data_IF_138983285843
#
_entry.id   IF_138983285843
#
_cell.length_a   1.000
_cell.length_b   1.000
_cell.length_c   1.000
_cell.angle_alpha   90.00
_cell.angle_beta   90.00
_cell.angle_gamma   90.00
#
_symmetry.space_group_name_H-M   'P 1'
#
loop_
_entity.id
_entity.type
_entity.pdbx_description
1 polymer ?
2 branched ?
3 water ?
#
# COMPACT_ATOMS: atom_id res chain seq x y z
N UNK A 1 10.15 -27.12 0.48
CA UNK A 1 10.03 -26.76 1.89
C UNK A 1 8.69 -26.05 2.15
N UNK A 2 8.25 -26.07 3.42
CA UNK A 2 7.06 -25.38 3.87
C UNK A 2 7.35 -24.70 5.20
N UNK A 3 6.36 -24.02 5.77
CA UNK A 3 6.48 -23.56 7.15
C UNK A 3 5.09 -23.38 7.73
N UNK A 4 5.05 -23.16 9.04
CA UNK A 4 3.80 -22.97 9.75
C UNK A 4 3.25 -21.58 9.51
N UNK A 5 1.93 -21.50 9.34
CA UNK A 5 1.19 -20.25 9.34
C UNK A 5 0.31 -20.23 10.58
N UNK A 6 0.42 -19.18 11.39
CA UNK A 6 -0.33 -19.06 12.65
C UNK A 6 -1.24 -17.84 12.59
N UNK A 7 -2.55 -18.08 12.66
CA UNK A 7 -3.53 -17.00 12.62
C UNK A 7 -4.13 -16.81 14.01
N UNK A 8 -4.10 -15.57 14.50
CA UNK A 8 -4.50 -15.27 15.87
C UNK A 8 -5.37 -14.02 15.92
N UNK A 9 -6.33 -14.04 16.83
CA UNK A 9 -7.09 -12.86 17.21
C UNK A 9 -6.74 -12.58 18.67
N UNK A 10 -6.14 -11.41 18.91
CA UNK A 10 -5.59 -11.12 20.23
C UNK A 10 -6.66 -10.68 21.23
N UNK A 11 -7.70 -9.98 20.78
CA UNK A 11 -8.54 -9.28 21.73
C UNK A 11 -9.92 -8.88 21.22
N UNK A 12 -10.23 -9.14 19.95
CA UNK A 12 -11.55 -8.69 19.53
C UNK A 12 -12.62 -9.71 19.97
N UNK A 13 -13.81 -9.24 20.35
CA UNK A 13 -14.85 -10.15 20.81
C UNK A 13 -15.56 -10.85 19.68
N UNK A 14 -15.97 -12.09 19.95
CA UNK A 14 -16.75 -12.81 18.95
C UNK A 14 -15.87 -13.43 17.88
N UNK A 15 -16.39 -13.45 16.65
CA UNK A 15 -15.91 -14.36 15.61
C UNK A 15 -15.17 -13.61 14.51
N UNK A 16 -14.01 -14.13 14.14
CA UNK A 16 -13.17 -13.58 13.09
C UNK A 16 -12.76 -14.72 12.17
N UNK A 17 -12.81 -14.48 10.86
CA UNK A 17 -12.40 -15.45 9.85
C UNK A 17 -11.20 -14.92 9.08
N UNK A 18 -10.28 -15.82 8.73
CA UNK A 18 -9.16 -15.54 7.86
C UNK A 18 -9.29 -16.28 6.54
N UNK A 19 -8.82 -15.64 5.45
CA UNK A 19 -8.65 -16.27 4.15
C UNK A 19 -7.20 -16.16 3.69
N UNK A 20 -6.67 -17.23 3.12
CA UNK A 20 -5.32 -17.24 2.52
C UNK A 20 -5.46 -17.54 1.02
N UNK A 21 -5.12 -16.57 0.17
CA UNK A 21 -5.13 -16.72 -1.28
C UNK A 21 -3.71 -16.54 -1.85
N UNK A 22 -3.50 -17.05 -3.07
CA UNK A 22 -2.24 -16.84 -3.77
C UNK A 22 -2.15 -17.64 -5.07
N UNK A 23 -0.95 -17.62 -5.66
CA UNK A 23 -0.62 -18.39 -6.87
C UNK A 23 0.43 -19.45 -6.52
N UNK A 24 0.15 -20.70 -6.85
CA UNK A 24 1.07 -21.73 -6.39
C UNK A 24 2.29 -21.80 -7.32
N UNK A 25 3.39 -22.27 -6.75
CA UNK A 25 4.72 -22.14 -7.34
C UNK A 25 4.78 -22.61 -8.79
N UNK A 26 5.04 -21.67 -9.70
CA UNK A 26 5.22 -22.01 -11.11
C UNK A 26 3.99 -22.33 -11.95
N UNK A 27 3.06 -23.13 -11.43
CA UNK A 27 1.86 -23.44 -12.19
C UNK A 27 1.08 -22.19 -12.53
N UNK A 28 1.27 -21.11 -11.75
CA UNK A 28 0.56 -19.83 -11.84
C UNK A 28 -0.91 -19.95 -11.44
N UNK A 29 -1.31 -21.08 -10.88
CA UNK A 29 -2.72 -21.40 -10.68
C UNK A 29 -3.18 -20.85 -9.34
N UNK A 30 -4.18 -19.98 -9.38
CA UNK A 30 -4.93 -19.53 -8.21
C UNK A 30 -5.16 -20.65 -7.19
N UNK A 31 -5.16 -20.30 -5.90
CA UNK A 31 -5.15 -21.32 -4.86
C UNK A 31 -5.58 -20.67 -3.56
N UNK A 32 -6.31 -21.45 -2.72
CA UNK A 32 -6.81 -20.97 -1.44
C UNK A 32 -6.54 -22.03 -0.38
N UNK A 33 -6.17 -21.59 0.82
CA UNK A 33 -5.94 -22.52 1.91
C UNK A 33 -7.28 -22.85 2.56
N UNK A 34 -7.38 -24.10 3.05
CA UNK A 34 -8.72 -24.48 3.49
C UNK A 34 -8.73 -24.70 5.00
N UNK A 35 -9.89 -24.46 5.66
CA UNK A 35 -10.00 -24.65 7.12
C UNK A 35 -9.37 -25.93 7.64
N UNK A 36 -9.41 -27.00 6.85
CA UNK A 36 -8.88 -28.30 7.26
C UNK A 36 -7.37 -28.42 7.02
N UNK A 37 -6.71 -27.36 6.55
CA UNK A 37 -5.29 -27.40 6.29
C UNK A 37 -4.90 -27.78 4.88
N UNK A 38 -5.86 -28.14 4.03
CA UNK A 38 -5.57 -28.56 2.67
C UNK A 38 -5.76 -27.39 1.71
N UNK A 39 -5.37 -27.60 0.47
CA UNK A 39 -5.39 -26.59 -0.56
C UNK A 39 -6.59 -26.79 -1.48
N UNK A 40 -7.24 -25.70 -1.85
CA UNK A 40 -8.32 -25.72 -2.81
C UNK A 40 -7.87 -24.98 -4.06
N UNK A 41 -7.77 -25.71 -5.17
CA UNK A 41 -7.40 -25.11 -6.44
C UNK A 41 -8.63 -25.07 -7.34
N UNK A 42 -9.27 -23.93 -7.53
CA UNK A 42 -10.51 -23.90 -8.31
C UNK A 42 -10.24 -24.16 -9.78
N UNK A 43 -11.21 -24.79 -10.43
CA UNK A 43 -11.23 -24.86 -11.88
C UNK A 43 -11.91 -23.62 -12.44
N UNK A 44 -11.67 -23.37 -13.73
CA UNK A 44 -12.33 -22.25 -14.38
C UNK A 44 -13.85 -22.45 -14.35
N UNK A 45 -14.61 -21.39 -14.09
CA UNK A 45 -16.06 -21.55 -13.95
C UNK A 45 -16.79 -21.54 -15.30
N UNK A 46 -18.07 -21.92 -15.24
CA UNK A 46 -18.88 -21.90 -16.43
C UNK A 46 -19.36 -20.52 -16.84
N UNK A 47 -19.24 -19.54 -15.97
CA UNK A 47 -19.71 -18.19 -16.26
C UNK A 47 -18.92 -17.22 -15.42
N UNK A 48 -18.95 -15.92 -15.75
CA UNK A 48 -18.37 -14.92 -14.86
C UNK A 48 -19.18 -14.76 -13.57
N UNK A 49 -18.51 -14.26 -12.54
CA UNK A 49 -19.16 -13.90 -11.29
C UNK A 49 -19.73 -15.14 -10.59
N UNK A 50 -19.01 -16.26 -10.69
CA UNK A 50 -19.46 -17.52 -10.14
C UNK A 50 -19.02 -17.65 -8.68
N UNK A 51 -19.93 -17.81 -7.73
CA UNK A 51 -19.52 -17.89 -6.31
C UNK A 51 -18.53 -19.00 -6.07
N UNK A 52 -17.53 -18.71 -5.23
CA UNK A 52 -16.53 -19.70 -4.87
C UNK A 52 -17.25 -20.96 -4.37
N UNK A 53 -17.09 -22.11 -5.02
CA UNK A 53 -17.91 -23.27 -4.67
C UNK A 53 -17.43 -24.01 -3.44
N UNK A 54 -16.30 -23.64 -2.84
CA UNK A 54 -15.87 -24.23 -1.57
C UNK A 54 -15.78 -23.11 -0.53
N UNK A 55 -16.09 -23.44 0.73
CA UNK A 55 -15.99 -22.46 1.82
C UNK A 55 -14.55 -22.48 2.32
N UNK A 56 -13.81 -21.43 1.96
CA UNK A 56 -12.41 -21.33 2.36
C UNK A 56 -12.19 -20.40 3.54
N UNK A 57 -13.26 -19.94 4.19
CA UNK A 57 -13.11 -19.14 5.39
C UNK A 57 -12.54 -20.00 6.51
N UNK A 58 -11.52 -19.49 7.20
CA UNK A 58 -10.82 -20.21 8.26
C UNK A 58 -11.23 -19.61 9.59
N UNK A 59 -12.00 -20.32 10.42
CA UNK A 59 -12.47 -19.72 11.67
C UNK A 59 -11.34 -19.61 12.68
N UNK A 60 -11.15 -18.41 13.22
CA UNK A 60 -10.16 -18.18 14.26
C UNK A 60 -10.72 -18.53 15.62
N UNK A 61 -9.87 -19.13 16.46
CA UNK A 61 -10.17 -19.32 17.88
C UNK A 61 -10.60 -17.99 18.52
N UNK A 62 -11.27 -18.06 19.68
CA UNK A 62 -11.68 -16.84 20.35
C UNK A 62 -10.50 -16.03 20.83
N UNK A 63 -10.70 -14.71 20.90
CA UNK A 63 -9.70 -13.76 21.38
C UNK A 63 -8.95 -14.28 22.59
N UNK A 64 -7.65 -14.44 22.46
CA UNK A 64 -6.83 -14.93 23.55
C UNK A 64 -6.66 -16.42 23.62
N UNK A 65 -7.37 -17.19 22.80
CA UNK A 65 -7.33 -18.65 22.95
C UNK A 65 -6.11 -19.29 22.32
N UNK A 66 -5.30 -18.52 21.59
CA UNK A 66 -4.16 -19.08 20.91
C UNK A 66 -4.37 -19.03 19.41
N UNK A 67 -3.42 -19.56 18.67
CA UNK A 67 -3.50 -19.46 17.21
C UNK A 67 -4.12 -20.69 16.56
N UNK A 68 -4.67 -20.48 15.37
CA UNK A 68 -4.87 -21.56 14.41
C UNK A 68 -3.56 -21.74 13.64
N UNK A 69 -2.95 -22.91 13.76
CA UNK A 69 -1.68 -23.22 13.10
C UNK A 69 -1.93 -24.22 11.97
N UNK A 70 -1.50 -23.87 10.75
CA UNK A 70 -1.54 -24.81 9.64
C UNK A 70 -0.24 -24.75 8.86
N UNK A 71 -0.14 -25.60 7.84
CA UNK A 71 1.05 -25.67 7.01
C UNK A 71 0.88 -24.73 5.82
N UNK A 72 1.84 -23.83 5.65
CA UNK A 72 1.79 -22.88 4.56
C UNK A 72 2.55 -23.46 3.38
N UNK A 73 1.89 -23.76 2.26
CA UNK A 73 2.62 -24.13 1.05
C UNK A 73 3.14 -22.90 0.33
N UNK A 74 4.13 -23.14 -0.52
CA UNK A 74 4.77 -22.02 -1.20
C UNK A 74 3.85 -21.43 -2.25
N UNK A 75 3.86 -20.11 -2.36
CA UNK A 75 2.97 -19.38 -3.25
C UNK A 75 3.41 -17.93 -3.35
N UNK A 76 2.96 -17.26 -4.39
CA UNK A 76 3.36 -15.88 -4.63
C UNK A 76 2.11 -15.08 -4.95
N UNK A 77 2.24 -13.75 -4.96
CA UNK A 77 1.06 -12.91 -5.09
C UNK A 77 0.00 -13.23 -4.07
N UNK A 78 0.42 -13.63 -2.86
CA UNK A 78 -0.44 -14.17 -1.82
C UNK A 78 -0.92 -13.09 -0.86
N UNK A 79 -2.03 -13.38 -0.18
CA UNK A 79 -2.65 -12.49 0.79
C UNK A 79 -3.19 -13.28 1.97
N UNK A 80 -3.23 -12.66 3.14
CA UNK A 80 -4.03 -13.12 4.28
C UNK A 80 -5.08 -12.06 4.55
N UNK A 81 -6.36 -12.46 4.47
CA UNK A 81 -7.49 -11.59 4.81
C UNK A 81 -8.00 -11.94 6.19
N UNK A 82 -8.61 -10.96 6.84
CA UNK A 82 -9.38 -11.17 8.05
C UNK A 82 -10.70 -10.45 7.86
N UNK A 83 -11.73 -10.95 8.53
CA UNK A 83 -13.04 -10.31 8.50
C UNK A 83 -13.75 -10.65 9.80
N UNK A 84 -14.47 -9.67 10.34
CA UNK A 84 -15.15 -9.79 11.63
C UNK A 84 -16.62 -10.09 11.43
N UNK A 85 -17.14 -10.99 12.28
CA UNK A 85 -18.55 -11.40 12.32
C UNK A 85 -18.96 -12.18 11.06
N UNK A 86 -18.79 -11.59 9.88
CA UNK A 86 -19.17 -12.23 8.63
C UNK A 86 -18.08 -13.13 8.06
N UNK A 87 -18.31 -13.51 6.82
CA UNK A 87 -17.34 -14.10 5.92
C UNK A 87 -17.22 -13.17 4.72
N UNK A 88 -16.26 -13.44 3.83
CA UNK A 88 -16.10 -12.67 2.61
C UNK A 88 -16.62 -13.46 1.42
N UNK A 89 -17.25 -12.76 0.48
CA UNK A 89 -17.71 -13.37 -0.77
C UNK A 89 -16.63 -13.25 -1.84
N UNK A 90 -16.03 -14.37 -2.21
CA UNK A 90 -15.14 -14.48 -3.36
C UNK A 90 -15.91 -15.08 -4.54
N UNK A 91 -15.44 -14.78 -5.76
CA UNK A 91 -16.08 -15.26 -6.98
C UNK A 91 -15.01 -15.80 -7.92
N UNK A 92 -15.46 -16.43 -9.00
CA UNK A 92 -14.57 -16.91 -10.05
C UNK A 92 -15.03 -16.36 -11.38
N UNK A 93 -14.05 -16.04 -12.24
CA UNK A 93 -14.27 -15.66 -13.62
C UNK A 93 -13.54 -16.65 -14.50
N UNK A 94 -13.96 -16.82 -15.76
CA UNK A 94 -13.32 -17.82 -16.62
C UNK A 94 -11.81 -17.62 -16.62
N UNK A 95 -11.08 -18.72 -16.41
CA UNK A 95 -9.64 -18.64 -16.34
C UNK A 95 -8.93 -19.88 -15.84
N UNK A 96 -9.04 -20.19 -14.53
CA UNK A 96 -9.80 -19.49 -13.50
C UNK A 96 -9.14 -18.19 -13.04
N UNK A 97 -9.95 -17.16 -12.84
CA UNK A 97 -9.49 -15.84 -12.37
C UNK A 97 -10.26 -15.49 -11.10
N UNK A 98 -9.56 -15.41 -9.96
CA UNK A 98 -10.20 -15.13 -8.67
C UNK A 98 -10.66 -13.67 -8.60
N UNK A 99 -11.95 -13.45 -8.33
CA UNK A 99 -12.48 -12.11 -8.13
C UNK A 99 -12.26 -11.76 -6.66
N UNK A 100 -11.32 -10.67 -6.36
CA UNK A 100 -10.98 -10.30 -4.99
C UNK A 100 -11.87 -9.17 -4.49
N UNK A 101 -12.20 -9.15 -3.20
CA UNK A 101 -13.00 -8.05 -2.65
C UNK A 101 -12.33 -6.71 -2.95
N UNK A 102 -13.13 -5.77 -3.43
CA UNK A 102 -12.65 -4.48 -3.89
C UNK A 102 -12.96 -3.45 -2.80
N UNK A 103 -11.96 -3.17 -1.96
CA UNK A 103 -12.16 -2.24 -0.84
C UNK A 103 -12.63 -0.87 -1.28
N UNK A 104 -12.23 -0.44 -2.47
CA UNK A 104 -12.39 0.94 -2.92
C UNK A 104 -13.55 1.15 -3.90
N UNK A 105 -14.41 0.15 -4.10
CA UNK A 105 -15.57 0.32 -4.97
C UNK A 105 -16.83 0.08 -4.15
N UNK A 106 -17.76 1.03 -4.10
CA UNK A 106 -18.87 0.94 -3.12
C UNK A 106 -19.97 -0.07 -3.49
N UNK A 107 -20.01 -0.56 -4.72
CA UNK A 107 -20.96 -1.59 -5.12
C UNK A 107 -20.52 -2.99 -4.71
N UNK A 108 -19.32 -3.14 -4.14
CA UNK A 108 -18.78 -4.46 -3.88
C UNK A 108 -19.56 -5.15 -2.75
N UNK A 109 -19.76 -6.47 -2.84
CA UNK A 109 -20.55 -7.18 -1.80
C UNK A 109 -19.96 -7.05 -0.42
N UNK A 110 -18.65 -6.90 -0.31
CA UNK A 110 -17.98 -6.81 0.96
C UNK A 110 -17.77 -5.37 1.40
N UNK A 111 -18.22 -4.40 0.62
CA UNK A 111 -17.91 -2.99 0.88
C UNK A 111 -18.32 -2.56 2.29
N UNK A 112 -19.47 -3.04 2.76
CA UNK A 112 -19.94 -2.70 4.09
C UNK A 112 -19.41 -3.56 5.20
N UNK A 113 -18.57 -4.55 4.91
CA UNK A 113 -18.08 -5.43 5.95
C UNK A 113 -16.76 -4.91 6.52
N UNK A 114 -16.42 -5.42 7.69
CA UNK A 114 -15.18 -5.06 8.39
C UNK A 114 -14.12 -6.12 8.02
N UNK A 115 -13.25 -5.78 7.08
CA UNK A 115 -12.23 -6.71 6.60
C UNK A 115 -10.94 -5.98 6.22
N UNK A 116 -9.86 -6.74 6.19
CA UNK A 116 -8.54 -6.23 5.88
C UNK A 116 -7.70 -7.34 5.28
N UNK A 117 -6.50 -6.98 4.83
CA UNK A 117 -5.57 -7.98 4.31
C UNK A 117 -4.15 -7.40 4.32
N UNK A 118 -3.19 -8.31 4.35
CA UNK A 118 -1.80 -8.02 4.05
C UNK A 118 -1.30 -8.98 2.98
N UNK A 119 -0.21 -8.61 2.31
CA UNK A 119 0.34 -9.31 1.16
C UNK A 119 1.62 -10.02 1.53
N UNK A 120 1.86 -11.20 0.95
CA UNK A 120 3.12 -11.91 1.17
C UNK A 120 3.46 -12.78 -0.04
N UNK A 121 4.68 -13.32 -0.02
CA UNK A 121 5.18 -14.22 -1.05
C UNK A 121 6.08 -15.24 -0.37
N UNK A 122 6.01 -16.48 -0.81
CA UNK A 122 6.75 -17.58 -0.20
C UNK A 122 7.22 -18.47 -1.34
N UNK A 123 8.48 -18.26 -1.76
CA UNK A 123 9.17 -19.05 -2.80
C UNK A 123 10.33 -19.76 -2.09
N UNK A 124 11.23 -20.48 -2.78
CA UNK A 124 12.28 -21.20 -2.02
C UNK A 124 13.40 -20.30 -1.52
N UNK A 125 13.53 -19.08 -2.05
CA UNK A 125 14.55 -18.18 -1.53
C UNK A 125 14.15 -17.61 -0.17
N UNK A 126 12.88 -17.20 0.00
CA UNK A 126 12.46 -16.54 1.24
C UNK A 126 10.95 -16.47 1.35
N UNK A 127 10.46 -16.32 2.58
CA UNK A 127 9.14 -15.76 2.82
C UNK A 127 9.28 -14.25 3.01
N UNK A 128 8.50 -13.48 2.27
CA UNK A 128 8.50 -12.04 2.35
C UNK A 128 7.06 -11.56 2.53
N UNK A 129 6.81 -10.82 3.60
CA UNK A 129 5.49 -10.28 3.92
C UNK A 129 5.58 -8.77 4.06
N UNK A 130 4.44 -8.09 3.96
CA UNK A 130 4.45 -6.63 3.92
C UNK A 130 3.16 -6.07 4.50
N UNK A 131 3.28 -5.26 5.54
CA UNK A 131 2.22 -4.35 5.95
C UNK A 131 2.46 -3.03 5.25
N UNK A 132 1.44 -2.56 4.52
CA UNK A 132 1.57 -1.37 3.71
C UNK A 132 0.28 -0.56 3.79
N UNK A 133 0.41 0.76 3.91
CA UNK A 133 -0.72 1.67 3.88
C UNK A 133 -0.71 2.52 2.61
N UNK A 134 -0.14 1.96 1.54
CA UNK A 134 -0.15 2.69 0.29
C UNK A 134 -1.59 2.86 -0.21
N UNK A 135 -2.44 1.87 0.01
CA UNK A 135 -3.81 1.90 -0.53
C UNK A 135 -4.89 2.17 0.50
N UNK A 136 -4.84 1.56 1.67
CA UNK A 136 -5.94 1.70 2.61
C UNK A 136 -5.48 1.45 4.02
N UNK A 137 -6.25 1.98 4.97
CA UNK A 137 -6.17 1.66 6.38
C UNK A 137 -7.57 1.19 6.82
N UNK A 138 -7.62 0.22 7.72
CA UNK A 138 -8.89 -0.39 8.10
C UNK A 138 -9.07 -0.45 9.62
N UNK A 139 -10.32 -0.66 10.03
CA UNK A 139 -10.74 -0.99 11.39
C UNK A 139 -10.31 -2.37 11.83
N UNK A 140 -9.51 -3.12 11.09
CA UNK A 140 -9.08 -4.46 11.48
C UNK A 140 -7.57 -4.60 11.29
N UNK A 141 -6.77 -3.79 11.99
CA UNK A 141 -5.34 -3.71 11.69
C UNK A 141 -4.64 -5.02 11.93
N UNK A 142 -3.74 -5.36 10.99
CA UNK A 142 -2.94 -6.58 11.03
C UNK A 142 -1.54 -6.25 11.53
N UNK A 143 -1.00 -7.12 12.40
CA UNK A 143 0.40 -7.14 12.72
C UNK A 143 0.94 -8.54 12.45
N UNK A 144 2.27 -8.65 12.38
CA UNK A 144 2.84 -9.95 12.06
C UNK A 144 4.19 -10.15 12.73
N UNK A 145 4.58 -11.42 12.81
CA UNK A 145 5.87 -11.87 13.32
C UNK A 145 6.35 -13.01 12.41
N UNK A 146 7.60 -12.92 11.95
CA UNK A 146 8.21 -13.97 11.14
C UNK A 146 9.40 -14.54 11.91
N UNK A 147 9.33 -15.82 12.26
CA UNK A 147 10.43 -16.56 12.85
C UNK A 147 11.06 -17.49 11.82
N UNK A 148 12.39 -17.60 11.89
CA UNK A 148 13.13 -18.46 11.01
C UNK A 148 14.57 -18.40 11.43
N UNK A 149 15.44 -17.92 10.54
CA UNK A 149 16.76 -17.50 10.96
C UNK A 149 16.59 -16.46 12.06
N UNK A 150 16.13 -15.27 11.69
CA UNK A 150 15.94 -14.21 12.68
C UNK A 150 14.52 -14.28 13.23
N UNK A 151 14.18 -13.31 14.08
CA UNK A 151 12.80 -13.01 14.41
C UNK A 151 12.56 -11.56 14.01
N UNK A 152 11.55 -11.34 13.16
CA UNK A 152 11.16 -9.98 12.78
C UNK A 152 9.70 -9.77 13.17
N UNK A 153 9.40 -8.58 13.66
CA UNK A 153 8.06 -8.21 14.05
C UNK A 153 7.70 -6.91 13.34
N UNK A 154 6.45 -6.81 12.90
CA UNK A 154 5.92 -5.56 12.38
C UNK A 154 4.70 -5.21 13.21
N UNK A 155 4.72 -4.02 13.81
CA UNK A 155 3.67 -3.54 14.68
C UNK A 155 2.48 -3.06 13.86
N UNK A 156 1.26 -3.30 14.34
CA UNK A 156 0.05 -2.95 13.60
C UNK A 156 -0.27 -1.47 13.75
N UNK A 157 -1.29 -1.04 13.01
CA UNK A 157 -1.96 0.18 13.40
C UNK A 157 -2.48 0.00 14.82
N UNK A 158 -2.31 0.98 15.69
CA UNK A 158 -2.80 0.82 17.06
C UNK A 158 -4.31 0.87 17.07
N UNK A 159 -4.88 0.27 18.11
CA UNK A 159 -6.33 0.32 18.31
C UNK A 159 -6.84 1.75 18.16
N UNK A 160 -7.77 1.95 17.23
CA UNK A 160 -8.36 3.25 17.02
C UNK A 160 -7.75 4.06 15.90
N UNK A 161 -6.67 3.57 15.28
CA UNK A 161 -5.98 4.36 14.27
C UNK A 161 -6.94 4.86 13.18
N UNK A 162 -7.81 3.98 12.68
CA UNK A 162 -8.56 4.36 11.48
C UNK A 162 -9.56 5.47 11.79
N UNK A 163 -10.08 5.52 13.01
CA UNK A 163 -10.95 6.65 13.37
C UNK A 163 -10.18 7.96 13.39
N UNK A 164 -9.00 7.98 14.04
CA UNK A 164 -8.15 9.18 14.04
C UNK A 164 -7.82 9.62 12.62
N UNK A 165 -7.44 8.67 11.77
CA UNK A 165 -7.05 9.03 10.41
C UNK A 165 -8.22 9.67 9.69
N UNK A 166 -9.41 9.09 9.85
CA UNK A 166 -10.61 9.64 9.20
C UNK A 166 -10.94 11.04 9.72
N UNK A 167 -10.85 11.23 11.04
CA UNK A 167 -11.12 12.54 11.62
C UNK A 167 -10.11 13.59 11.13
N UNK A 168 -8.81 13.27 11.21
CA UNK A 168 -7.80 14.22 10.73
C UNK A 168 -8.04 14.61 9.28
N UNK A 169 -8.44 13.64 8.45
CA UNK A 169 -8.61 13.95 7.02
C UNK A 169 -9.87 14.77 6.78
N UNK A 170 -10.96 14.47 7.49
CA UNK A 170 -12.14 15.34 7.40
C UNK A 170 -11.80 16.75 7.86
N UNK A 171 -11.05 16.86 8.97
CA UNK A 171 -10.57 18.15 9.44
C UNK A 171 -9.79 18.87 8.36
N UNK A 172 -8.91 18.14 7.66
CA UNK A 172 -8.17 18.74 6.56
C UNK A 172 -9.12 19.25 5.49
N UNK A 173 -10.09 18.43 5.09
CA UNK A 173 -11.06 18.82 4.07
C UNK A 173 -11.83 20.07 4.46
N UNK A 174 -12.16 20.19 5.76
CA UNK A 174 -12.85 21.39 6.23
C UNK A 174 -12.05 22.65 5.97
N UNK A 175 -10.72 22.57 6.06
CA UNK A 175 -9.90 23.77 5.91
C UNK A 175 -9.52 24.07 4.46
N UNK A 176 -9.24 23.05 3.64
CA UNK A 176 -8.84 23.29 2.26
C UNK A 176 -9.95 23.00 1.26
N UNK A 177 -11.11 22.53 1.72
CA UNK A 177 -12.17 22.20 0.79
C UNK A 177 -11.87 21.08 -0.19
N UNK A 178 -10.76 20.38 -0.03
CA UNK A 178 -10.45 19.27 -0.93
C UNK A 178 -11.14 17.98 -0.46
N UNK A 179 -11.39 17.04 -1.39
CA UNK A 179 -12.23 15.88 -1.06
C UNK A 179 -11.62 14.84 -0.12
N UNK A 180 -10.81 15.28 0.87
CA UNK A 180 -10.15 14.30 1.73
C UNK A 180 -11.15 13.46 2.51
N UNK A 181 -12.33 14.02 2.80
CA UNK A 181 -13.30 13.30 3.61
C UNK A 181 -13.95 12.14 2.85
N UNK A 182 -13.99 12.23 1.51
CA UNK A 182 -14.56 11.16 0.71
C UNK A 182 -13.74 9.89 0.75
N UNK A 183 -12.49 9.94 1.23
CA UNK A 183 -11.72 8.72 1.31
C UNK A 183 -12.21 7.81 2.43
N UNK A 184 -13.10 8.31 3.30
CA UNK A 184 -13.58 7.54 4.43
C UNK A 184 -14.73 6.64 3.98
N UNK A 185 -14.85 5.47 4.62
CA UNK A 185 -15.98 4.58 4.43
C UNK A 185 -16.55 4.21 5.80
N UNK A 186 -17.79 4.62 6.05
CA UNK A 186 -18.48 4.30 7.28
C UNK A 186 -19.59 3.30 7.02
N UNK A 187 -19.70 2.29 7.88
CA UNK A 187 -20.73 1.30 7.73
C UNK A 187 -22.10 1.90 7.95
N UNK A 188 -23.05 1.07 8.37
CA UNK A 188 -24.40 1.55 8.64
C UNK A 188 -24.56 1.96 10.10
N UNK A 189 -23.70 1.43 10.96
CA UNK A 189 -23.74 1.72 12.39
C UNK A 189 -22.90 2.93 12.79
N UNK A 190 -22.52 3.78 11.84
CA UNK A 190 -21.73 4.94 12.19
C UNK A 190 -20.23 4.70 12.27
N UNK A 191 -19.82 3.45 12.39
CA UNK A 191 -18.42 3.11 12.58
C UNK A 191 -17.63 3.29 11.29
N UNK A 192 -16.33 3.56 11.43
CA UNK A 192 -15.45 3.72 10.27
C UNK A 192 -14.92 2.35 9.86
N UNK A 193 -15.05 2.02 8.59
CA UNK A 193 -14.59 0.72 8.10
C UNK A 193 -13.18 0.81 7.50
N UNK A 194 -12.95 1.79 6.65
CA UNK A 194 -11.64 1.93 6.05
C UNK A 194 -11.50 3.37 5.58
N UNK A 195 -10.26 3.74 5.27
CA UNK A 195 -9.98 4.98 4.57
C UNK A 195 -9.00 4.61 3.46
N UNK A 196 -9.17 5.21 2.28
CA UNK A 196 -8.39 4.85 1.10
C UNK A 196 -7.56 6.03 0.63
N UNK A 197 -6.41 5.70 0.03
CA UNK A 197 -5.52 6.72 -0.49
C UNK A 197 -6.20 7.46 -1.65
N UNK A 198 -5.77 8.69 -1.93
CA UNK A 198 -6.42 9.48 -2.98
C UNK A 198 -6.44 8.83 -4.34
N UNK A 199 -5.39 8.10 -4.74
CA UNK A 199 -5.43 7.45 -6.05
C UNK A 199 -6.60 6.46 -6.16
N UNK A 200 -6.98 5.79 -5.08
CA UNK A 200 -8.10 4.85 -5.15
C UNK A 200 -9.43 5.58 -5.31
N UNK A 201 -9.50 6.85 -4.94
CA UNK A 201 -10.66 7.67 -5.22
C UNK A 201 -10.57 8.39 -6.55
N UNK A 202 -9.39 8.43 -7.18
CA UNK A 202 -9.22 9.18 -8.41
C UNK A 202 -9.35 8.33 -9.66
N UNK A 203 -9.11 7.02 -9.54
CA UNK A 203 -8.99 6.10 -10.66
C UNK A 203 -10.31 5.85 -11.40
N UNK A 204 -11.46 5.78 -10.69
CA UNK A 204 -12.74 5.89 -11.40
C UNK A 204 -12.77 7.01 -12.43
N UNK A 205 -12.30 8.19 -12.08
CA UNK A 205 -12.42 9.32 -12.98
C UNK A 205 -11.28 9.44 -13.96
N UNK A 206 -10.44 8.42 -14.10
CA UNK A 206 -9.44 8.46 -15.16
C UNK A 206 -10.11 8.52 -16.53
N UNK A 207 -11.25 7.85 -16.66
CA UNK A 207 -12.14 8.03 -17.81
C UNK A 207 -12.39 9.51 -18.07
N UNK A 208 -12.98 10.21 -17.09
CA UNK A 208 -13.34 11.63 -17.23
C UNK A 208 -12.44 12.50 -16.38
N UNK A 209 -11.26 12.90 -16.88
CA UNK A 209 -10.32 13.64 -16.03
C UNK A 209 -10.81 15.01 -15.61
N UNK A 210 -11.78 15.58 -16.32
CA UNK A 210 -12.25 16.89 -15.92
C UNK A 210 -13.15 16.84 -14.69
N UNK A 211 -13.46 15.65 -14.19
CA UNK A 211 -14.19 15.51 -12.93
C UNK A 211 -13.37 14.83 -11.85
N UNK A 212 -12.12 14.46 -12.13
CA UNK A 212 -11.28 13.74 -11.18
C UNK A 212 -11.19 14.51 -9.86
N UNK A 213 -11.45 13.87 -8.72
CA UNK A 213 -11.15 14.53 -7.44
C UNK A 213 -9.66 14.79 -7.32
N UNK A 214 -9.32 15.93 -6.73
CA UNK A 214 -7.94 16.36 -6.45
C UNK A 214 -7.16 16.84 -7.67
N UNK A 215 -7.79 16.92 -8.85
CA UNK A 215 -7.03 17.11 -10.09
C UNK A 215 -6.16 18.35 -10.06
N UNK A 216 -6.54 19.37 -9.29
CA UNK A 216 -5.83 20.63 -9.27
C UNK A 216 -5.15 20.92 -7.95
N UNK A 217 -5.07 19.92 -7.06
CA UNK A 217 -4.43 20.11 -5.76
C UNK A 217 -3.00 20.61 -5.92
N UNK A 218 -2.21 19.92 -6.74
CA UNK A 218 -0.78 20.22 -6.86
C UNK A 218 -0.45 21.16 -7.99
N UNK A 219 -1.44 21.62 -8.76
CA UNK A 219 -1.16 22.27 -10.03
C UNK A 219 -0.31 23.53 -9.85
N UNK A 220 -0.65 24.37 -8.88
CA UNK A 220 0.12 25.59 -8.66
C UNK A 220 1.54 25.26 -8.15
N UNK A 221 1.62 24.39 -7.15
CA UNK A 221 2.92 24.04 -6.56
C UNK A 221 3.87 23.50 -7.62
N UNK A 222 3.36 22.64 -8.51
CA UNK A 222 4.18 22.08 -9.58
C UNK A 222 4.74 23.19 -10.47
N UNK A 223 3.91 24.17 -10.80
CA UNK A 223 4.42 25.25 -11.65
C UNK A 223 5.48 26.05 -10.93
N UNK A 224 5.35 26.21 -9.61
CA UNK A 224 6.37 26.87 -8.82
C UNK A 224 7.69 26.12 -8.89
N UNK A 225 7.66 24.80 -8.72
CA UNK A 225 8.88 24.00 -8.76
C UNK A 225 9.53 24.10 -10.14
N UNK A 226 8.72 23.99 -11.19
CA UNK A 226 9.28 23.98 -12.54
C UNK A 226 9.93 25.31 -12.87
N UNK A 227 9.37 26.41 -12.37
CA UNK A 227 9.96 27.73 -12.61
C UNK A 227 11.26 27.90 -11.82
N UNK A 228 11.34 27.32 -10.62
CA UNK A 228 12.55 27.40 -9.82
C UNK A 228 13.73 26.80 -10.57
N UNK A 229 13.55 25.59 -11.09
CA UNK A 229 14.63 24.84 -11.70
C UNK A 229 14.78 25.12 -13.19
N UNK A 230 14.15 26.19 -13.67
CA UNK A 230 14.57 26.81 -14.90
C UNK A 230 15.79 27.72 -14.71
N UNK A 231 16.04 28.19 -13.48
CA UNK A 231 17.15 29.10 -13.21
C UNK A 231 18.24 28.54 -12.30
N UNK A 232 18.07 27.34 -11.72
CA UNK A 232 19.08 26.76 -10.84
C UNK A 232 18.97 25.23 -10.90
N UNK A 233 20.04 24.56 -10.48
CA UNK A 233 20.12 23.11 -10.58
C UNK A 233 19.32 22.40 -9.47
N UNK A 234 18.78 21.24 -9.82
CA UNK A 234 18.22 20.30 -8.87
C UNK A 234 19.15 19.11 -8.82
N UNK A 235 19.71 18.84 -7.64
CA UNK A 235 20.69 17.79 -7.45
C UNK A 235 20.02 16.61 -6.74
N UNK A 236 19.99 15.45 -7.39
CA UNK A 236 19.39 14.25 -6.83
C UNK A 236 20.49 13.26 -6.53
N UNK A 237 20.58 12.84 -5.27
CA UNK A 237 21.59 11.86 -4.88
C UNK A 237 21.01 10.47 -5.12
N UNK A 238 21.59 9.75 -6.08
CA UNK A 238 21.16 8.39 -6.40
C UNK A 238 21.45 7.38 -5.29
N UNK A 239 22.41 7.69 -4.41
CA UNK A 239 22.71 6.93 -3.20
C UNK A 239 23.36 5.59 -3.53
N UNK A 240 23.60 4.78 -2.51
CA UNK A 240 24.36 3.57 -2.74
C UNK A 240 25.73 3.79 -3.32
N UNK A 241 26.30 4.99 -3.12
CA UNK A 241 27.60 5.31 -3.66
C UNK A 241 27.61 5.70 -5.12
N UNK A 242 26.44 5.83 -5.75
CA UNK A 242 26.39 6.23 -7.14
C UNK A 242 26.53 7.73 -7.35
N UNK A 243 26.40 8.53 -6.30
CA UNK A 243 26.59 9.96 -6.44
C UNK A 243 25.36 10.69 -6.95
N UNK A 244 25.54 11.99 -7.19
CA UNK A 244 24.43 12.85 -7.55
C UNK A 244 24.41 13.16 -9.04
N UNK A 245 23.22 13.53 -9.53
CA UNK A 245 23.04 14.05 -10.87
C UNK A 245 22.29 15.36 -10.78
N UNK A 246 22.73 16.34 -11.57
CA UNK A 246 22.15 17.66 -11.60
C UNK A 246 21.16 17.76 -12.76
N UNK A 247 20.05 18.46 -12.53
CA UNK A 247 19.04 18.63 -13.57
C UNK A 247 18.61 20.08 -13.69
N UNK A 248 18.02 20.38 -14.86
CA UNK A 248 17.44 21.68 -15.16
C UNK A 248 16.18 21.51 -16.00
N UNK A 249 15.30 22.50 -15.91
CA UNK A 249 14.05 22.52 -16.65
C UNK A 249 14.21 23.44 -17.87
N UNK A 250 14.01 22.87 -19.06
CA UNK A 250 14.01 23.61 -20.32
C UNK A 250 12.58 23.56 -20.87
N UNK A 251 11.90 24.70 -20.88
CA UNK A 251 10.51 24.71 -21.27
C UNK A 251 9.66 23.94 -20.28
N UNK A 252 9.30 22.69 -20.60
CA UNK A 252 8.53 21.85 -19.69
C UNK A 252 9.18 20.49 -19.45
N UNK A 253 10.42 20.30 -19.89
CA UNK A 253 11.15 19.07 -19.61
C UNK A 253 12.24 19.35 -18.58
N UNK A 254 12.23 18.58 -17.50
CA UNK A 254 13.32 18.58 -16.54
C UNK A 254 14.34 17.56 -17.01
N UNK A 255 15.54 18.02 -17.36
CA UNK A 255 16.55 17.17 -17.97
C UNK A 255 17.77 17.09 -17.07
N UNK A 256 18.19 15.86 -16.72
CA UNK A 256 19.40 15.63 -15.94
C UNK A 256 20.54 15.22 -16.85
N UNK A 257 21.76 15.51 -16.41
CA UNK A 257 22.94 15.00 -17.08
C UNK A 257 22.81 13.50 -17.25
N UNK A 258 23.13 13.03 -18.45
CA UNK A 258 22.78 11.70 -18.90
C UNK A 258 21.57 11.67 -19.79
N UNK A 259 20.96 12.82 -20.07
CA UNK A 259 19.81 12.87 -20.95
C UNK A 259 18.54 12.31 -20.37
N UNK A 260 18.47 12.11 -19.05
CA UNK A 260 17.26 11.66 -18.39
C UNK A 260 16.20 12.76 -18.40
N UNK A 261 14.98 12.43 -18.81
CA UNK A 261 13.97 13.45 -19.04
C UNK A 261 12.69 13.16 -18.28
N UNK A 262 12.07 14.24 -17.78
CA UNK A 262 10.83 14.15 -17.01
C UNK A 262 9.95 15.30 -17.44
N UNK A 263 8.75 14.98 -17.93
CA UNK A 263 7.82 16.04 -18.33
C UNK A 263 7.14 16.59 -17.08
N UNK A 264 6.58 17.79 -17.22
CA UNK A 264 5.90 18.43 -16.10
C UNK A 264 4.83 17.49 -15.57
N UNK A 265 4.74 17.28 -14.26
CA UNK A 265 3.81 16.30 -13.73
C UNK A 265 2.46 16.94 -13.41
N UNK A 266 1.49 16.08 -13.13
CA UNK A 266 0.17 16.48 -12.69
C UNK A 266 -0.09 15.92 -11.30
N UNK A 267 -1.14 16.46 -10.65
CA UNK A 267 -1.56 15.92 -9.36
C UNK A 267 -1.79 14.42 -9.46
N UNK A 268 -2.33 13.96 -10.59
CA UNK A 268 -2.53 12.54 -10.80
C UNK A 268 -1.20 11.79 -10.70
N UNK A 269 -0.20 12.25 -11.44
CA UNK A 269 1.12 11.62 -11.40
C UNK A 269 1.62 11.48 -9.96
N UNK A 270 1.58 12.59 -9.21
CA UNK A 270 2.11 12.60 -7.85
C UNK A 270 1.42 11.56 -6.98
N UNK A 271 0.10 11.44 -7.10
CA UNK A 271 -0.61 10.51 -6.24
C UNK A 271 -0.41 9.06 -6.67
N UNK A 272 -0.44 8.78 -7.98
CA UNK A 272 -0.26 7.40 -8.43
C UNK A 272 1.19 6.96 -8.38
N UNK A 273 2.13 7.89 -8.59
CA UNK A 273 3.54 7.58 -8.77
C UNK A 273 3.77 6.66 -9.96
N UNK A 274 2.93 6.82 -10.99
CA UNK A 274 2.89 5.83 -12.07
C UNK A 274 2.32 6.37 -13.37
N UNK A 275 2.19 7.70 -13.49
CA UNK A 275 1.73 8.33 -14.72
C UNK A 275 2.60 9.56 -14.97
N UNK A 276 2.41 10.18 -16.13
CA UNK A 276 3.24 11.29 -16.54
C UNK A 276 4.70 10.90 -16.46
N UNK A 277 5.53 11.79 -15.91
CA UNK A 277 6.97 11.47 -15.78
C UNK A 277 7.29 10.29 -14.85
N UNK A 278 6.31 9.79 -14.07
CA UNK A 278 6.57 8.70 -13.13
C UNK A 278 6.08 7.34 -13.61
N UNK A 279 5.57 7.26 -14.85
CA UNK A 279 5.14 5.97 -15.38
C UNK A 279 6.34 5.03 -15.49
N UNK A 280 6.14 3.79 -15.05
CA UNK A 280 7.21 2.82 -15.08
C UNK A 280 7.37 2.26 -16.49
N UNK A 281 8.55 2.43 -17.08
CA UNK A 281 8.85 1.98 -18.43
C UNK A 281 10.04 1.04 -18.37
N UNK A 282 9.92 -0.20 -18.84
CA UNK A 282 11.07 -1.13 -18.76
C UNK A 282 12.26 -0.70 -19.58
N UNK A 283 12.09 0.26 -20.49
CA UNK A 283 13.12 0.83 -21.33
C UNK A 283 13.92 1.93 -20.63
N UNK A 284 13.87 2.02 -19.30
CA UNK A 284 14.55 3.07 -18.54
C UNK A 284 15.84 2.52 -17.91
N UNK A 285 16.92 3.29 -18.02
CA UNK A 285 18.15 2.90 -17.34
C UNK A 285 17.97 2.98 -15.82
N UNK A 286 18.94 2.40 -15.10
CA UNK A 286 18.83 2.35 -13.64
C UNK A 286 18.96 3.72 -13.01
N UNK A 287 19.80 4.58 -13.57
CA UNK A 287 19.88 5.95 -13.08
C UNK A 287 18.55 6.66 -13.30
N UNK A 288 17.98 6.55 -14.50
CA UNK A 288 16.66 7.11 -14.75
C UNK A 288 15.64 6.61 -13.73
N UNK A 289 15.72 5.33 -13.35
CA UNK A 289 14.75 4.80 -12.41
C UNK A 289 15.02 5.30 -10.99
N UNK A 290 16.29 5.48 -10.63
CA UNK A 290 16.61 6.07 -9.35
C UNK A 290 16.09 7.51 -9.29
N UNK A 291 16.35 8.29 -10.34
CA UNK A 291 15.89 9.67 -10.39
C UNK A 291 14.37 9.75 -10.25
N UNK A 292 13.66 8.90 -10.97
CA UNK A 292 12.20 8.90 -10.94
C UNK A 292 11.67 8.71 -9.52
N UNK A 293 12.19 7.72 -8.80
CA UNK A 293 11.69 7.44 -7.46
C UNK A 293 11.91 8.64 -6.55
N UNK A 294 13.11 9.21 -6.60
CA UNK A 294 13.46 10.29 -5.68
C UNK A 294 12.64 11.54 -5.97
N UNK A 295 12.37 11.82 -7.24
CA UNK A 295 11.59 13.01 -7.61
C UNK A 295 10.13 12.84 -7.24
N UNK A 296 9.56 11.66 -7.50
CA UNK A 296 8.22 11.39 -7.01
C UNK A 296 8.13 11.53 -5.50
N UNK A 297 9.09 10.96 -4.78
CA UNK A 297 9.04 11.06 -3.33
C UNK A 297 9.08 12.52 -2.88
N UNK A 298 9.95 13.33 -3.48
CA UNK A 298 10.06 14.73 -3.07
C UNK A 298 8.81 15.55 -3.33
N UNK A 299 8.06 15.24 -4.39
CA UNK A 299 6.82 15.96 -4.66
C UNK A 299 5.75 15.59 -3.64
N UNK A 300 5.63 14.30 -3.33
CA UNK A 300 4.68 13.82 -2.33
C UNK A 300 4.92 14.46 -0.98
N UNK A 301 6.20 14.65 -0.62
CA UNK A 301 6.61 15.20 0.66
C UNK A 301 6.73 16.72 0.64
N UNK A 302 6.60 17.34 -0.54
CA UNK A 302 6.60 18.79 -0.69
C UNK A 302 7.92 19.41 -0.26
N UNK A 303 9.03 18.80 -0.67
CA UNK A 303 10.35 19.36 -0.39
C UNK A 303 11.06 19.86 -1.66
N UNK A 304 10.34 19.99 -2.78
CA UNK A 304 11.02 20.33 -4.04
C UNK A 304 11.46 21.79 -4.07
N UNK A 305 10.78 22.65 -3.35
CA UNK A 305 11.16 24.06 -3.29
C UNK A 305 12.17 24.32 -2.19
N UNK A 306 12.07 23.57 -1.09
CA UNK A 306 12.88 23.83 0.08
C UNK A 306 14.26 23.19 -0.01
N UNK A 307 14.41 22.11 -0.75
CA UNK A 307 15.67 21.36 -0.78
C UNK A 307 16.14 21.07 -2.20
N UNK A 308 17.00 21.93 -2.74
CA UNK A 308 17.58 21.67 -4.08
C UNK A 308 18.45 20.43 -4.16
N UNK A 309 19.00 19.93 -3.06
CA UNK A 309 19.70 18.65 -3.05
C UNK A 309 18.96 17.66 -2.14
N UNK A 310 18.73 16.45 -2.63
CA UNK A 310 17.93 15.50 -1.88
C UNK A 310 18.13 14.11 -2.47
N UNK A 311 17.87 13.05 -1.70
CA UNK A 311 17.34 13.05 -0.33
C UNK A 311 18.36 13.25 0.80
N UNK A 312 19.66 13.10 0.55
CA UNK A 312 20.62 13.29 1.62
C UNK A 312 20.66 14.77 2.00
N UNK A 313 20.75 15.04 3.30
CA UNK A 313 20.58 16.40 3.79
C UNK A 313 19.18 16.79 4.22
N UNK A 314 18.15 16.02 3.85
CA UNK A 314 16.79 16.23 4.33
C UNK A 314 16.51 15.26 5.47
N UNK A 315 15.48 15.56 6.25
CA UNK A 315 15.01 14.66 7.31
C UNK A 315 13.50 14.62 7.28
N UNK A 316 12.93 13.69 8.05
CA UNK A 316 11.47 13.55 8.12
C UNK A 316 10.81 14.84 8.56
N UNK A 317 11.49 15.64 9.40
CA UNK A 317 10.96 16.91 9.86
C UNK A 317 10.69 17.88 8.72
N UNK A 318 11.36 17.73 7.58
CA UNK A 318 11.12 18.61 6.44
C UNK A 318 9.85 18.26 5.66
N UNK A 319 9.28 17.06 5.87
CA UNK A 319 8.21 16.55 5.03
C UNK A 319 6.85 17.16 5.40
N UNK A 320 6.01 17.33 4.37
CA UNK A 320 4.56 17.58 4.52
C UNK A 320 4.27 18.87 5.25
N UNK A 321 5.07 19.90 4.97
CA UNK A 321 4.80 21.22 5.53
C UNK A 321 4.00 22.02 4.53
N UNK A 322 3.06 22.82 5.03
CA UNK A 322 2.28 23.70 4.19
C UNK A 322 0.93 23.14 3.82
N UNK A 323 0.15 23.96 3.11
CA UNK A 323 -1.23 23.61 2.83
C UNK A 323 -1.38 22.57 1.74
N UNK A 324 -0.51 22.59 0.74
CA UNK A 324 -0.58 21.67 -0.38
C UNK A 324 0.51 20.62 -0.21
N UNK A 325 0.11 19.41 0.17
CA UNK A 325 1.03 18.30 0.30
C UNK A 325 0.19 17.03 0.20
N UNK A 326 0.83 15.88 0.32
CA UNK A 326 0.10 14.61 0.38
C UNK A 326 -0.37 14.37 1.81
N UNK A 327 -1.55 14.92 2.14
CA UNK A 327 -2.09 14.82 3.49
C UNK A 327 -2.47 13.40 3.86
N UNK A 328 -2.85 12.57 2.88
CA UNK A 328 -3.03 11.16 3.17
C UNK A 328 -1.77 10.60 3.79
N UNK A 329 -0.62 10.81 3.15
CA UNK A 329 0.62 10.31 3.72
C UNK A 329 0.94 10.96 5.08
N UNK A 330 0.80 12.28 5.16
CA UNK A 330 1.08 12.95 6.43
C UNK A 330 0.28 12.32 7.58
N UNK A 331 -1.02 12.10 7.37
CA UNK A 331 -1.90 11.67 8.47
C UNK A 331 -1.68 10.20 8.80
N UNK A 332 -1.45 9.36 7.80
CA UNK A 332 -1.18 7.94 8.09
C UNK A 332 0.11 7.80 8.90
N UNK A 333 1.15 8.57 8.55
CA UNK A 333 2.41 8.51 9.29
C UNK A 333 2.22 8.97 10.73
N UNK A 334 1.46 10.06 10.92
CA UNK A 334 1.14 10.52 12.26
C UNK A 334 0.50 9.44 13.10
N UNK A 335 -0.37 8.63 12.50
CA UNK A 335 -1.18 7.71 13.28
C UNK A 335 -0.72 6.27 13.21
N UNK A 336 0.49 6.02 12.73
CA UNK A 336 0.96 4.65 12.64
C UNK A 336 2.43 4.60 13.01
N UNK A 337 2.86 3.51 13.64
CA UNK A 337 4.25 3.43 14.12
C UNK A 337 5.27 3.02 13.06
N UNK A 338 4.88 2.32 12.00
CA UNK A 338 5.79 1.88 10.95
C UNK A 338 4.93 1.52 9.73
N UNK A 339 5.54 1.50 8.55
CA UNK A 339 4.93 1.15 7.28
C UNK A 339 4.79 2.35 6.33
N UNK A 340 4.81 2.06 5.03
CA UNK A 340 4.78 3.10 4.01
C UNK A 340 3.36 3.56 3.69
N UNK A 341 3.24 4.80 3.22
CA UNK A 341 1.95 5.42 2.98
C UNK A 341 1.79 5.89 1.55
N UNK A 342 2.82 5.75 0.73
CA UNK A 342 2.70 6.11 -0.68
C UNK A 342 3.78 5.36 -1.44
N UNK A 343 3.64 5.24 -2.78
CA UNK A 343 4.41 4.21 -3.51
C UNK A 343 5.92 4.39 -3.45
N UNK A 344 6.43 5.61 -3.29
CA UNK A 344 7.87 5.79 -3.17
C UNK A 344 8.29 6.22 -1.76
N UNK A 345 7.52 5.84 -0.74
CA UNK A 345 7.90 6.13 0.64
C UNK A 345 9.21 5.45 1.05
N UNK A 346 9.67 4.44 0.29
CA UNK A 346 10.94 3.77 0.58
C UNK A 346 12.16 4.68 0.36
N UNK A 347 12.00 5.82 -0.33
CA UNK A 347 13.11 6.75 -0.48
C UNK A 347 13.40 7.37 0.89
N UNK A 348 14.63 7.20 1.38
CA UNK A 348 14.99 7.79 2.66
C UNK A 348 16.42 8.32 2.63
N UNK A 349 16.71 9.40 3.37
CA UNK A 349 18.10 9.87 3.44
C UNK A 349 19.00 8.82 4.07
N UNK A 350 20.22 8.73 3.57
CA UNK A 350 21.23 7.87 4.19
C UNK A 350 21.34 8.16 5.68
N UNK A 351 21.58 7.10 6.46
CA UNK A 351 21.65 7.20 7.90
C UNK A 351 20.32 7.16 8.61
N UNK A 352 19.22 7.34 7.90
CA UNK A 352 17.90 7.31 8.52
C UNK A 352 17.39 5.88 8.60
N UNK A 353 16.58 5.59 9.62
CA UNK A 353 16.17 4.19 9.83
C UNK A 353 15.17 3.72 8.77
N UNK A 354 15.20 2.42 8.53
CA UNK A 354 14.23 1.74 7.66
C UNK A 354 12.86 1.71 8.34
N UNK A 355 11.87 2.34 7.72
CA UNK A 355 10.56 2.37 8.35
C UNK A 355 9.54 1.62 7.49
N UNK A 356 10.01 0.64 6.71
CA UNK A 356 9.09 -0.18 5.91
C UNK A 356 8.34 -1.17 6.78
N UNK A 357 7.14 -1.54 6.34
CA UNK A 357 6.40 -2.52 7.08
C UNK A 357 6.68 -3.96 6.68
N UNK A 358 7.85 -4.24 6.11
CA UNK A 358 8.15 -5.58 5.62
C UNK A 358 8.86 -6.44 6.66
N UNK A 359 8.67 -7.76 6.55
CA UNK A 359 9.47 -8.74 7.27
C UNK A 359 9.83 -9.85 6.28
N UNK A 360 11.09 -10.30 6.30
CA UNK A 360 11.47 -11.37 5.40
C UNK A 360 12.57 -12.20 6.03
N UNK A 361 12.60 -13.47 5.67
CA UNK A 361 13.53 -14.44 6.23
C UNK A 361 13.81 -15.51 5.18
N UNK A 362 15.08 -15.89 5.06
CA UNK A 362 15.47 -16.85 4.05
C UNK A 362 15.16 -18.28 4.39
N UNK A 363 14.88 -18.57 5.65
CA UNK A 363 14.48 -19.91 6.08
C UNK A 363 13.33 -19.83 7.09
N UNK A 364 12.12 -19.57 6.60
CA UNK A 364 10.99 -19.34 7.50
C UNK A 364 10.54 -20.62 8.18
N UNK A 365 10.19 -20.49 9.46
CA UNK A 365 9.64 -21.62 10.20
C UNK A 365 8.21 -21.38 10.64
N UNK A 366 7.90 -20.21 11.20
CA UNK A 366 6.53 -19.85 11.54
C UNK A 366 6.25 -18.41 11.16
N UNK A 367 5.13 -18.19 10.47
CA UNK A 367 4.67 -16.88 10.04
C UNK A 367 3.37 -16.58 10.79
N UNK A 368 3.45 -15.71 11.81
CA UNK A 368 2.30 -15.41 12.66
C UNK A 368 1.65 -14.11 12.21
N UNK A 369 0.39 -14.18 11.79
CA UNK A 369 -0.40 -13.03 11.40
C UNK A 369 -1.57 -12.91 12.39
N UNK A 370 -1.77 -11.72 12.96
CA UNK A 370 -2.75 -11.53 14.03
C UNK A 370 -3.56 -10.25 13.83
N UNK A 371 -4.74 -10.23 14.46
CA UNK A 371 -5.53 -9.01 14.59
C UNK A 371 -5.74 -8.77 16.08
N UNK A 372 -6.25 -7.59 16.40
CA UNK A 372 -6.39 -7.19 17.79
C UNK A 372 -5.09 -6.66 18.39
N UNK A 373 -5.16 -6.40 19.69
CA UNK A 373 -3.97 -5.98 20.46
C UNK A 373 -4.05 -6.46 21.90
X LIG B 1 11.42 -8.77 -2.33
X LIG B 1 10.32 -7.80 -2.69
X LIG B 1 8.98 -8.52 -2.88
X LIG B 1 9.10 -9.89 -3.51
X LIG B 1 10.31 -10.66 -3.04
X LIG B 1 10.43 -11.91 -3.89
X LIG B 1 12.71 -8.14 -2.38
X LIG B 1 10.63 -7.07 -3.87
X LIG B 1 8.04 -7.77 -3.64
X LIG B 1 7.98 -10.62 -3.09
X LIG B 1 11.44 -9.85 -3.23
X LIG B 1 10.93 -12.98 -3.12
X LIG B 2 7.05 -7.29 -2.73
X LIG B 2 6.57 -5.85 -2.89
X LIG B 2 5.09 -5.68 -3.27
X LIG B 2 4.27 -6.91 -2.92
X LIG B 2 4.91 -7.69 -1.80
X LIG B 2 4.04 -8.89 -1.49
X LIG B 2 7.42 -5.16 -3.80
X LIG B 2 4.89 -5.38 -4.66
X LIG B 2 2.96 -6.51 -2.54
X LIG B 2 6.12 -8.25 -2.27
X LIG B 2 4.67 -9.60 -0.44
X LIG C 1 1.20 -8.11 -5.71
X LIG C 1 0.05 -7.26 -6.24
X LIG C 1 -1.08 -7.08 -5.21
X LIG C 1 -1.28 -8.26 -4.28
X LIG C 1 0.01 -8.93 -3.92
X LIG C 1 -0.22 -10.18 -3.11
X LIG C 1 2.13 -8.45 -6.74
X LIG C 1 -0.42 -7.89 -7.42
X LIG C 1 -2.33 -6.84 -5.84
X LIG C 1 -1.85 -7.73 -3.10
X LIG C 1 0.66 -9.28 -5.13
X LIG C 1 1.04 -10.64 -2.67
X LIG C 2 -2.53 -5.44 -5.81
X LIG C 2 -3.24 -4.89 -7.05
X LIG C 2 -3.86 -3.51 -6.85
X LIG C 2 -4.25 -3.22 -5.40
X LIG C 2 -3.07 -3.65 -4.54
X LIG C 2 -2.96 -3.20 -3.08
X LIG C 2 -4.18 -5.86 -7.53
X LIG C 2 -4.97 -3.29 -7.74
X LIG C 2 -4.53 -1.84 -5.26
X LIG C 2 -3.11 -5.06 -4.58
X LIG C 2 -4.22 -2.91 -2.50
#
# INVERSE_FOLDING_TARGET
>A
ATCELALENKSLPGTVHAYVTGHEQGTDRWVLLRPDGSVYRPDSPGAPQTPLPVDCAIPLKGAGAGPVVMTLPQMYGARVYFVRDDKLDFYLNPGPSLVEPAFATPTDPNYGRTWSFCEFTFNPQQLYANISYVDLVTALPIGLTLEGDSTHTVAPLPDGAVQRIADDLTAQAASDGQPWDKLVTRGSDGQVLRVVSPQNLMAPFFDRPDQMPFRDLFTAQIDEVWEKYRSTDLRIDLQGGRGTLSGRVSGDTLTFEGGHTFVKPTSKDIFTCNHGPFANDPADSDDKKALLARIAAGFNRSIMLSHPQQPNGTTVADYYKGGVTNHWSRVVHANSPIGYAFPYDDVRPDGEPDVSGAAHDGNPRRFTVSVGS
>B hetero
1 BMA C1 C2 C3 C4 C5 C6 O1 O2 O3 O4 O5 O6
2 BMA C1 C2 C3 C4 C5 C6 O2 O3 O4 O5 O6
>C hetero
1 BMA C1 C2 C3 C4 C5 C6 O1 O2 O3 O4 O5 O6
2 BMA C1 C2 C3 C4 C5 C6 O2 O3 O4 O5 O6
#
